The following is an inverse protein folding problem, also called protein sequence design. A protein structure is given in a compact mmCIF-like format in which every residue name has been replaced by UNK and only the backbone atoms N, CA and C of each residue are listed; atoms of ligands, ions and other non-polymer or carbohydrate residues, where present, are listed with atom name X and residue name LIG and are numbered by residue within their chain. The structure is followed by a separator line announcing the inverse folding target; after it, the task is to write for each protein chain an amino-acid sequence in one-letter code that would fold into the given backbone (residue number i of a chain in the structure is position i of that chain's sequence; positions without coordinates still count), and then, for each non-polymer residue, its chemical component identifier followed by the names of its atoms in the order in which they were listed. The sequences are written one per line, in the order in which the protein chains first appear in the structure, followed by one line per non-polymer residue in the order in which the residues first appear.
data_IF_464285939415
#
_entry.id   IF_464285939415
#
_cell.length_a   1.000
_cell.length_b   1.000
_cell.length_c   1.000
_cell.angle_alpha   90.00
_cell.angle_beta   90.00
_cell.angle_gamma   90.00
#
_symmetry.space_group_name_H-M   'P 1'
#
loop_
_entity.id
_entity.type
_entity.pdbx_description
1 polymer ?
#
# COMPACT_ATOMS: atom_id res chain seq x y z
N UNK A 1 8.25 2.68 -15.48
CA UNK A 1 7.32 2.68 -14.52
C UNK A 1 5.65 2.15 -14.55
N UNK A 2 5.49 1.14 -15.71
CA UNK A 2 4.01 0.64 -15.68
C UNK A 2 3.86 -0.22 -15.02
N UNK A 3 5.19 -0.94 -15.01
CA UNK A 3 5.53 -2.72 -14.36
C UNK A 3 5.07 -1.95 -12.80
N UNK A 4 5.72 -1.20 -12.23
CA UNK A 4 5.58 -0.65 -10.86
C UNK A 4 4.36 -0.55 -10.66
N UNK A 5 3.42 0.30 -11.43
CA UNK A 5 2.06 0.14 -11.27
C UNK A 5 1.10 -1.06 -11.05
N UNK A 6 1.33 -1.78 -12.50
CA UNK A 6 1.07 -3.14 -12.38
C UNK A 6 1.31 -4.11 -11.26
N UNK A 7 2.03 -4.15 -10.79
CA UNK A 7 2.56 -4.73 -9.35
C UNK A 7 1.73 -3.96 -8.55
N UNK A 8 1.71 -2.57 -8.32
CA UNK A 8 1.04 -2.67 -6.85
C UNK A 8 -0.49 -3.12 -7.29
N UNK A 9 -1.11 -2.86 -8.22
CA UNK A 9 -2.64 -3.52 -8.19
C UNK A 9 -2.20 -4.89 -7.92
N UNK A 10 -1.44 -5.67 -8.51
CA UNK A 10 -1.42 -7.01 -7.90
C UNK A 10 -1.21 -7.40 -6.58
N UNK A 11 -0.30 -6.37 -5.92
CA UNK A 11 -0.02 -6.36 -4.61
C UNK A 11 -0.92 -7.02 -3.28
N UNK A 12 -0.66 -7.81 -2.18
CA UNK A 12 -1.72 -8.03 -1.24
C UNK A 12 -2.13 -6.73 -0.58
N UNK A 13 -1.23 -5.96 -0.76
CA UNK A 13 -1.71 -4.78 0.36
C UNK A 13 -1.96 -3.47 -0.46
N UNK A 14 -2.39 -3.63 -1.46
CA UNK A 14 -2.50 -2.20 -2.48
C UNK A 14 -3.74 -1.42 -1.95
N UNK A 15 -3.48 -0.31 -1.73
CA UNK A 15 -4.56 1.12 -1.33
C UNK A 15 -5.62 0.89 -2.02
N UNK A 16 -6.57 -0.34 -2.52
CA UNK A 16 -7.54 0.15 -3.20
C UNK A 16 -8.69 -1.06 -2.99
N UNK A 17 -9.99 -0.54 -3.15
CA UNK A 17 -11.06 -1.77 -3.40
C UNK A 17 -11.14 -2.63 -4.63
N UNK A 18 -10.91 -3.76 -4.33
CA UNK A 18 -10.40 -4.37 -5.21
C UNK A 18 -11.75 -5.07 -6.31
N UNK A 19 -12.24 -4.75 -7.20
CA UNK A 19 -12.93 -5.10 -8.03
C UNK A 19 -13.71 -6.45 -7.92
N UNK A 20 -15.07 -6.64 -8.07
CA UNK A 20 -15.83 -7.88 -8.28
C UNK A 20 -15.68 -8.44 -9.41
N UNK A 21 -15.11 -9.53 -10.12
CA UNK A 21 -15.64 -10.38 -11.48
C UNK A 21 -17.00 -10.23 -11.81
N UNK A 22 -17.22 -9.55 -12.93
CA UNK A 22 -18.77 -9.34 -13.16
C UNK A 22 -19.42 -11.06 -13.30
N UNK A 23 -20.76 -11.49 -12.58
CA UNK A 23 -21.35 -12.00 -12.46
C UNK A 23 -22.02 -12.36 -13.51
N UNK A 24 -22.49 -13.76 -14.37
CA UNK A 24 -23.45 -14.15 -15.13
C UNK A 24 -24.63 -13.88 -15.08
N UNK A 25 -25.66 -13.52 -16.19
CA UNK A 25 -27.42 -13.47 -15.86
C UNK A 25 -27.31 -14.23 -16.70
N UNK A 26 -28.72 -14.69 -15.89
CA UNK A 26 -29.72 -15.54 -16.97
C UNK A 26 -30.63 -15.39 -17.70
N UNK A 27 -30.51 -15.57 -18.87
CA UNK A 27 -31.54 -15.27 -20.22
C UNK A 27 -31.97 -16.51 -20.93
N UNK A 28 -32.99 -16.06 -21.25
CA UNK A 28 -33.70 -17.53 -22.59
C UNK A 28 -32.45 -18.72 -23.24
N UNK A 29 -31.76 -17.87 -23.57
CA UNK A 29 -30.52 -19.21 -24.38
C UNK A 29 -29.69 -19.35 -23.52
N UNK A 30 -29.81 -19.14 -21.74
CA UNK A 30 -28.49 -19.81 -20.82
C UNK A 30 -27.85 -18.62 -20.10
N UNK A 31 -26.81 -18.70 -19.42
CA UNK A 31 -26.06 -17.90 -18.97
C UNK A 31 -25.12 -16.90 -19.85
N UNK A 32 -24.79 -15.80 -19.54
CA UNK A 32 -24.05 -14.50 -20.53
C UNK A 32 -23.84 -13.73 -19.68
N UNK A 33 -22.08 -13.25 -19.49
CA UNK A 33 -21.89 -12.07 -19.27
C UNK A 33 -22.27 -10.78 -20.06
N UNK A 34 -22.21 -9.66 -19.38
CA UNK A 34 -22.74 -8.69 -19.76
C UNK A 34 -21.90 -7.41 -19.83
N UNK A 35 -20.80 -6.84 -20.09
CA UNK A 35 -20.64 -5.70 -20.20
C UNK A 35 -20.83 -4.16 -19.72
N UNK A 36 -20.35 -3.88 -18.85
CA UNK A 36 -20.41 -2.19 -18.01
C UNK A 36 -20.80 -1.80 -19.51
N UNK A 37 -22.02 -0.65 -18.81
CA UNK A 37 -22.48 0.36 -19.77
C UNK A 37 -21.14 1.56 -20.20
N UNK A 38 -20.28 1.93 -18.91
CA UNK A 38 -19.37 2.43 -19.25
C UNK A 38 -18.35 2.19 -18.19
N UNK A 39 -17.36 2.80 -18.62
CA UNK A 39 -15.70 2.01 -17.82
C UNK A 39 -15.94 2.50 -15.95
N UNK A 40 -15.86 1.40 -15.12
CA UNK A 40 -15.42 1.92 -13.80
C UNK A 40 -14.37 2.83 -13.40
N UNK A 41 -14.48 3.76 -12.79
CA UNK A 41 -12.81 4.49 -12.19
C UNK A 41 -13.01 4.19 -10.45
N UNK A 42 -11.74 3.55 -10.39
CA UNK A 42 -11.45 3.53 -9.22
C UNK A 42 -10.32 4.56 -8.44
N UNK A 43 -10.47 5.13 -7.41
CA UNK A 43 -9.76 5.53 -6.11
C UNK A 43 -8.40 4.34 -6.09
N UNK A 44 -7.46 4.87 -6.16
CA UNK A 44 -5.59 4.09 -5.87
C UNK A 44 -5.26 5.24 -5.29
N UNK A 45 -4.12 4.48 -3.78
CA UNK A 45 -3.73 5.30 -3.11
C UNK A 45 -4.51 6.20 -2.17
N UNK A 46 -5.39 6.80 -2.19
CA UNK A 46 -6.10 7.77 -1.71
C UNK A 46 -5.72 7.70 0.07
N UNK A 47 -5.91 6.80 0.55
CA UNK A 47 -5.36 6.83 2.28
C UNK A 47 -3.91 7.17 2.24
N UNK A 48 -2.95 6.49 1.26
CA UNK A 48 -1.23 6.64 1.32
C UNK A 48 -1.39 8.21 1.17
N UNK A 49 -1.98 8.50 0.08
CA UNK A 49 -1.70 9.77 -0.13
C UNK A 49 -2.01 10.96 0.53
N UNK A 50 -3.59 10.79 1.17
CA UNK A 50 -3.91 11.72 1.98
C UNK A 50 -2.42 11.59 3.78
N UNK A 51 -2.32 10.71 3.97
CA UNK A 51 -1.66 10.55 4.87
C UNK A 51 -0.05 11.37 5.15
N UNK A 52 0.22 11.01 3.65
CA UNK A 52 1.40 11.25 3.23
C UNK A 52 1.44 13.23 2.89
N UNK A 53 0.71 14.00 2.26
CA UNK A 53 0.26 14.93 2.63
C UNK A 53 0.25 15.78 3.65
N UNK A 54 -0.41 14.92 4.86
CA UNK A 54 -0.54 15.71 6.46
C UNK A 54 0.89 15.03 6.96
N UNK A 55 1.67 14.59 6.47
CA UNK A 55 3.30 14.41 7.09
C UNK A 55 3.93 15.89 6.42
N UNK A 56 4.14 16.21 5.60
CA UNK A 56 4.58 16.77 4.73
C UNK A 56 4.10 18.05 5.48
N UNK A 57 2.75 18.33 5.39
CA UNK A 57 2.38 20.04 5.77
C UNK A 57 2.74 20.00 7.12
N UNK A 58 2.61 18.84 8.28
CA UNK A 58 3.10 18.89 9.72
C UNK A 58 4.89 18.87 9.94
N UNK A 59 5.41 18.54 8.86
CA UNK A 59 6.90 19.18 8.96
C UNK A 59 7.22 20.25 9.34
N UNK A 60 8.27 20.65 10.46
CA UNK A 60 8.10 21.97 11.06
C UNK A 60 9.16 22.42 9.94
N UNK A 61 9.06 23.78 9.49
CA UNK A 61 9.76 24.76 8.92
C UNK A 61 11.19 24.77 10.11
N UNK A 62 12.35 23.94 9.44
CA UNK A 62 13.77 24.67 9.95
C UNK A 62 14.18 24.68 11.83
N UNK A 63 14.23 23.26 12.49
CA UNK A 63 15.05 23.66 13.69
C UNK A 63 16.21 23.35 13.58
N UNK A 64 17.44 24.18 12.77
CA UNK A 64 18.76 23.94 12.69
C UNK A 64 19.45 24.20 13.95
N UNK A 65 19.16 23.46 14.73
CA UNK A 65 19.47 23.31 16.18
C UNK A 65 20.87 22.69 15.99
N UNK A 66 21.92 24.21 15.77
CA UNK A 66 23.58 23.92 16.16
C UNK A 66 23.95 22.99 17.64
N UNK A 67 24.04 21.86 17.95
CA UNK A 67 24.76 21.41 18.95
C UNK A 67 24.95 19.98 18.32
N UNK A 68 26.13 19.30 19.28
CA UNK A 68 26.92 18.31 19.12
C UNK A 68 26.48 16.69 19.31
N UNK A 69 24.65 16.88 19.20
CA UNK A 69 24.16 15.80 19.40
C UNK A 69 22.78 16.17 18.97
N UNK A 70 22.55 16.25 17.49
CA UNK A 70 21.37 16.73 16.97
C UNK A 70 20.83 15.24 16.94
N UNK A 71 20.10 14.83 17.07
CA UNK A 71 18.44 14.13 16.82
C UNK A 71 18.59 13.48 15.13
N UNK A 72 18.61 12.18 15.02
CA UNK A 72 18.01 12.34 13.66
C UNK A 72 16.89 13.00 13.02
N UNK A 73 16.78 13.94 11.92
CA UNK A 73 16.12 14.43 11.56
C UNK A 73 14.82 13.79 10.99
N UNK A 74 13.40 13.94 11.90
CA UNK A 74 12.20 13.59 10.61
C UNK A 74 12.25 13.39 9.38
N UNK A 75 11.63 12.23 9.01
CA UNK A 75 11.78 12.63 7.62
C UNK A 75 11.01 11.16 7.56
N UNK A 76 10.19 10.86 5.81
CA UNK A 76 9.50 9.73 4.89
C UNK A 76 10.19 9.13 4.41
N UNK A 77 10.78 7.81 4.54
CA UNK A 77 11.37 6.66 3.65
C UNK A 77 10.47 6.43 2.97
N UNK A 78 10.82 6.50 1.62
CA UNK A 78 9.97 6.64 0.18
C UNK A 78 9.42 5.24 0.12
N UNK A 79 8.63 4.91 -0.59
CA UNK A 79 7.89 3.30 -0.79
C UNK A 79 8.48 2.76 -1.76
N UNK A 80 8.94 1.76 -1.90
CA UNK A 80 9.46 0.85 -2.47
C UNK A 80 8.84 -0.38 -2.57
N UNK A 81 9.51 -1.39 -3.89
CA UNK A 81 9.54 -3.20 -3.84
C UNK A 81 10.54 -3.20 -2.89
N UNK A 82 10.28 -4.99 -2.22
CA UNK A 82 10.68 -5.43 -1.72
C UNK A 82 11.17 -6.65 -1.80
N UNK A 83 12.42 -7.66 -1.97
CA UNK A 83 11.86 -9.01 -1.95
C UNK A 83 12.13 -9.79 -0.86
N UNK A 84 11.09 -10.38 -0.13
CA UNK A 84 11.62 -11.03 0.61
C UNK A 84 11.59 -12.82 0.96
N UNK A 85 12.39 -13.45 1.33
CA UNK A 85 12.88 -15.01 1.16
C UNK A 85 12.10 -15.54 2.53
N UNK A 86 11.04 -16.30 2.01
CA UNK A 86 9.92 -17.00 2.82
C UNK A 86 10.29 -18.69 2.89
N UNK A 87 10.25 -19.28 4.00
CA UNK A 87 10.23 -20.73 4.24
C UNK A 87 11.39 -20.77 5.22
N UNK A 88 11.65 -22.23 5.32
CA UNK A 88 12.99 -22.58 6.27
C UNK A 88 14.13 -21.95 5.55
N UNK A 89 15.23 -21.99 6.99
CA UNK A 89 16.52 -21.66 6.38
C UNK A 89 17.11 -22.73 5.31
N UNK A 90 17.00 -23.85 6.13
CA UNK A 90 17.54 -25.06 5.37
C UNK A 90 17.12 -25.96 4.07
N UNK A 91 15.74 -25.31 4.04
CA UNK A 91 14.67 -26.07 3.12
C UNK A 91 14.56 -24.60 1.82
N UNK A 92 13.21 -25.39 1.23
CA UNK A 92 13.10 -24.82 -0.16
C UNK A 92 12.45 -23.28 0.31
N UNK A 93 13.20 -22.38 0.08
CA UNK A 93 12.66 -21.00 0.22
C UNK A 93 11.82 -20.17 -1.25
N UNK A 94 11.14 -19.20 -1.04
CA UNK A 94 10.76 -19.18 -2.06
C UNK A 94 10.77 -17.33 -2.21
N UNK A 95 10.85 -17.02 -3.09
CA UNK A 95 10.86 -15.14 -3.38
C UNK A 95 9.42 -14.93 -3.04
N UNK A 96 9.52 -13.57 -2.20
CA UNK A 96 8.03 -12.98 -2.12
C UNK A 96 7.89 -11.50 -2.28
N UNK A 97 7.99 -10.76 -3.68
CA UNK A 97 8.20 -9.45 -3.96
C UNK A 97 6.65 -8.59 -2.89
N UNK A 98 7.35 -7.27 -2.42
CA UNK A 98 5.93 -7.19 -1.04
C UNK A 98 6.08 -5.42 -2.02
N UNK A 99 5.36 -4.70 -1.89
CA UNK A 99 4.96 -3.40 -1.35
C UNK A 99 5.60 -2.52 -0.40
N UNK A 100 6.49 -2.29 0.37
CA UNK A 100 6.16 -1.21 1.94
C UNK A 100 5.90 -0.08 1.50
N UNK A 101 5.25 0.12 2.45
CA UNK A 101 4.48 1.71 2.26
C UNK A 101 5.72 2.79 2.54
N UNK A 102 5.52 3.80 2.64
CA UNK A 102 6.06 4.58 2.80
C UNK A 102 6.39 4.87 4.32
N UNK A 103 7.50 5.05 5.36
CA UNK A 103 7.59 4.91 6.20
C UNK A 103 8.43 6.18 7.01
N UNK A 104 7.42 6.88 7.74
CA UNK A 104 8.01 7.74 8.83
C UNK A 104 9.11 7.56 9.62
N UNK A 105 9.93 8.29 9.56
CA UNK A 105 11.34 7.91 10.56
C UNK A 105 11.55 9.25 11.67
N UNK A 106 11.68 9.03 12.52
CA UNK A 106 11.04 10.33 13.42
C UNK A 106 10.29 11.20 13.08
N UNK A 107 8.96 10.91 13.38
CA UNK A 107 7.67 11.39 12.89
C UNK A 107 7.62 11.32 14.45
N UNK A 108 7.27 12.65 14.92
CA UNK A 108 5.94 12.62 16.28
C UNK A 108 4.56 12.36 15.76
N UNK A 109 3.78 11.90 16.37
CA UNK A 109 2.45 11.49 15.86
C UNK A 109 2.08 10.69 14.70
N UNK A 110 2.81 9.26 14.93
CA UNK A 110 2.44 8.60 13.22
C UNK A 110 1.05 8.27 13.39
N UNK A 111 0.33 8.23 13.70
CA UNK A 111 -1.14 8.04 13.99
C UNK A 111 -2.02 8.67 12.14
N UNK A 112 -1.20 9.42 12.03
CA UNK A 112 -2.12 10.34 10.93
C UNK A 112 -1.62 9.07 9.60
N UNK A 113 -0.53 8.13 9.81
CA UNK A 113 0.31 8.26 8.48
C UNK A 113 -0.34 6.50 8.13
N UNK A 114 -0.10 6.10 7.07
CA UNK A 114 -0.95 4.84 6.45
C UNK A 114 -0.19 3.57 6.96
N UNK A 115 -0.74 3.01 8.15
CA UNK A 115 -0.94 1.82 8.66
C UNK A 115 -0.96 0.55 7.77
N UNK A 116 -0.68 -0.47 7.41
CA UNK A 116 -1.22 -1.82 6.73
C UNK A 116 -1.80 -2.34 7.49
N UNK A 117 -3.49 -2.38 7.19
CA UNK A 117 -4.17 -3.37 8.03
C UNK A 117 -3.99 -4.29 7.15
N UNK A 118 -3.71 -5.67 7.82
CA UNK A 118 -3.71 -6.71 7.38
C UNK A 118 -4.92 -7.68 8.59
N UNK A 119 -5.83 -8.08 7.69
CA UNK A 119 -7.12 -8.91 8.35
C UNK A 119 -6.50 -10.35 8.54
N UNK A 120 -6.42 -10.74 10.02
CA UNK A 120 -6.35 -11.84 10.14
C UNK A 120 -7.32 -12.81 10.75
N UNK A 121 -7.49 -13.81 9.88
CA UNK A 121 -8.53 -14.76 10.31
C UNK A 121 -8.50 -15.16 11.68
N UNK A 122 -9.47 -15.01 12.58
CA UNK A 122 -9.52 -15.21 13.92
C UNK A 122 -9.82 -16.82 13.93
N UNK A 123 -9.08 -17.89 14.54
CA UNK A 123 -8.71 -19.16 14.40
C UNK A 123 -9.31 -19.39 15.81
N UNK A 124 -10.96 -19.60 15.56
CA UNK A 124 -11.53 -20.14 17.07
C UNK A 124 -11.30 -21.89 17.41
#
# INVERSE_FOLDING_TARGET
PMVSLLLYLCSEHADYIRPEPPRPKRTKRGERLFPPDSPTTWDVGLRIGAALRRARDAAPEESAGSGAHARPRAHIRRAHWHTFWTGPRDGNQVARVKWLPPIPVNVDHPEGLPATVIPVKRTD
#
